data_IF_352515119250
#
_entry.id   IF_352515119250
#
_cell.length_a   1.000
_cell.length_b   1.000
_cell.length_c   1.000
_cell.angle_alpha   90.00
_cell.angle_beta   90.00
_cell.angle_gamma   90.00
#
_symmetry.space_group_name_H-M   'P 1'
#
loop_
_entity.id
_entity.type
_entity.pdbx_description
1 polymer ?
#
# COMPACT_ATOMS: atom_id res chain seq x y z
N UNK A 1 -8.72 -31.80 11.12
CA UNK A 1 -7.62 -30.77 10.89
C UNK A 1 -8.37 -29.24 11.57
N UNK A 2 -9.29 -29.24 12.10
CA UNK A 2 -10.32 -27.57 12.36
C UNK A 2 -9.36 -27.07 13.33
N UNK A 3 -8.82 -27.87 14.06
CA UNK A 3 -7.73 -27.47 15.10
C UNK A 3 -6.65 -26.74 15.20
N UNK A 4 -6.08 -27.25 13.90
CA UNK A 4 -4.43 -26.84 13.31
C UNK A 4 -5.28 -25.41 12.70
N UNK A 5 -6.23 -25.61 11.76
CA UNK A 5 -6.97 -24.18 10.72
C UNK A 5 -7.25 -22.95 12.30
N UNK A 6 -8.08 -23.77 13.30
CA UNK A 6 -8.12 -22.67 14.08
C UNK A 6 -7.04 -21.90 15.07
N UNK A 7 -5.77 -22.55 15.49
CA UNK A 7 -4.90 -22.41 15.70
C UNK A 7 -4.52 -21.26 15.00
N UNK A 8 -4.21 -21.60 13.40
CA UNK A 8 -3.09 -20.74 12.74
C UNK A 8 -4.57 -19.64 12.36
N UNK A 9 -5.45 -19.19 12.74
CA UNK A 9 -6.52 -18.62 12.28
C UNK A 9 -6.34 -17.38 13.47
N UNK A 10 -5.97 -17.58 14.89
CA UNK A 10 -5.79 -17.00 16.31
C UNK A 10 -4.34 -16.66 15.59
N UNK A 11 -3.48 -17.23 15.16
CA UNK A 11 -2.04 -16.61 15.27
C UNK A 11 -2.13 -15.44 13.95
N UNK A 12 -2.72 -15.78 13.18
CA UNK A 12 -3.16 -14.67 11.87
C UNK A 12 -3.72 -13.52 12.71
N UNK A 13 -4.58 -13.75 13.87
CA UNK A 13 -5.33 -12.77 14.31
C UNK A 13 -4.56 -11.91 15.16
N UNK A 14 -3.64 -13.12 15.68
CA UNK A 14 -2.38 -11.83 17.18
C UNK A 14 -1.23 -11.09 16.01
N UNK A 15 -0.87 -12.18 14.91
CA UNK A 15 0.18 -11.26 13.88
C UNK A 15 -0.54 -10.02 13.61
N UNK A 16 -1.89 -9.59 13.14
CA UNK A 16 -2.74 -8.82 12.87
C UNK A 16 -2.73 -6.98 13.87
N UNK A 17 -2.70 -7.75 15.12
CA UNK A 17 -3.06 -6.90 16.11
C UNK A 17 -1.77 -6.22 16.37
N UNK A 18 -0.64 -7.44 16.56
CA UNK A 18 0.72 -7.05 16.27
C UNK A 18 1.33 -5.98 15.50
N UNK A 19 0.67 -5.59 13.88
CA UNK A 19 0.94 -5.14 12.85
C UNK A 19 0.23 -4.11 13.55
N UNK A 20 -1.08 -3.84 14.04
CA UNK A 20 -1.64 -2.70 14.28
C UNK A 20 -1.48 -1.66 15.15
N UNK A 21 -0.23 -2.33 16.24
CA UNK A 21 0.21 -1.69 17.51
C UNK A 21 1.60 -1.13 17.19
N UNK A 22 1.55 -1.17 16.23
CA UNK A 22 3.39 -0.84 16.10
C UNK A 22 3.31 0.67 15.63
N UNK A 23 3.55 1.72 16.31
CA UNK A 23 3.70 2.88 16.27
C UNK A 23 4.78 3.52 15.01
N UNK A 24 4.00 4.06 14.20
CA UNK A 24 4.65 5.01 13.11
C UNK A 24 5.26 6.29 13.33
N UNK A 25 5.71 7.10 14.40
CA UNK A 25 6.39 7.82 14.66
C UNK A 25 7.53 7.80 15.64
N UNK A 26 7.28 6.77 15.85
CA UNK A 26 9.05 6.29 16.83
C UNK A 26 9.53 4.80 16.70
N UNK A 27 10.24 4.52 15.51
CA UNK A 27 10.82 3.31 15.18
C UNK A 27 11.59 2.41 16.09
N UNK A 28 12.20 3.63 16.95
CA UNK A 28 13.10 2.92 18.01
C UNK A 28 12.93 3.24 19.69
N UNK A 29 11.46 2.51 19.84
CA UNK A 29 11.15 2.61 20.73
C UNK A 29 11.01 0.90 20.96
N UNK A 30 11.11 0.66 23.14
CA UNK A 30 11.21 -0.47 23.02
C UNK A 30 9.90 -1.46 22.87
N UNK A 31 8.85 -0.94 22.40
CA UNK A 31 7.62 -1.33 22.49
C UNK A 31 7.79 -1.85 20.66
N UNK A 32 8.37 -1.49 19.85
CA UNK A 32 8.61 -1.79 18.23
C UNK A 32 9.81 -2.73 18.77
N UNK A 33 10.93 -2.95 19.21
CA UNK A 33 11.45 -3.73 18.96
C UNK A 33 10.94 -5.11 19.56
N UNK A 34 10.17 -5.34 20.51
CA UNK A 34 9.35 -6.67 21.30
C UNK A 34 8.42 -6.65 20.15
N UNK A 35 7.54 -5.99 19.60
CA UNK A 35 6.51 -6.24 18.52
C UNK A 35 7.65 -6.90 17.24
N UNK A 36 8.79 -6.47 17.15
CA UNK A 36 9.81 -7.20 16.11
C UNK A 36 9.83 -8.48 16.06
N UNK A 37 10.07 -8.81 17.47
CA UNK A 37 10.28 -10.31 17.91
C UNK A 37 9.34 -11.03 18.08
N UNK A 38 7.85 -11.04 18.05
CA UNK A 38 6.58 -11.07 17.39
C UNK A 38 6.73 -11.86 16.48
N UNK A 39 6.57 -10.79 15.31
CA UNK A 39 6.70 -11.19 14.04
C UNK A 39 7.60 -11.72 13.92
N UNK A 40 8.46 -12.33 14.15
CA UNK A 40 9.74 -13.02 13.91
C UNK A 40 9.09 -14.81 13.93
N UNK A 41 8.33 -14.53 15.16
CA UNK A 41 7.75 -15.86 15.96
C UNK A 41 6.80 -16.09 15.00
N UNK A 42 5.91 -15.01 14.63
CA UNK A 42 4.87 -15.47 13.50
C UNK A 42 4.98 -15.78 12.33
N UNK A 43 6.17 -15.31 11.51
CA UNK A 43 6.73 -15.58 10.38
C UNK A 43 7.50 -16.80 10.31
N UNK A 44 7.88 -17.47 11.47
CA UNK A 44 8.58 -18.90 11.43
C UNK A 44 6.94 -19.84 11.68
N UNK A 45 6.23 -19.72 12.43
CA UNK A 45 5.08 -20.62 12.60
C UNK A 45 4.18 -20.66 11.03
N UNK A 46 4.23 -19.80 10.23
CA UNK A 46 3.32 -19.39 8.76
C UNK A 46 4.69 -20.30 7.66
N UNK A 47 5.83 -20.06 7.73
CA UNK A 47 6.76 -20.91 7.05
C UNK A 47 6.79 -22.21 7.53
N UNK A 48 6.53 -23.32 8.80
CA UNK A 48 6.54 -24.40 8.62
C UNK A 48 5.19 -24.93 8.33
N UNK A 49 4.03 -23.94 8.40
CA UNK A 49 2.27 -24.08 7.46
C UNK A 49 2.58 -24.46 6.48
N UNK A 50 3.38 -23.17 5.76
CA UNK A 50 3.48 -23.43 4.01
C UNK A 50 4.50 -24.76 3.65
N UNK A 51 5.30 -25.26 4.71
CA UNK A 51 6.39 -26.22 4.11
C UNK A 51 4.82 -27.49 4.48
N UNK A 52 4.45 -27.41 5.65
CA UNK A 52 3.34 -28.49 5.32
C UNK A 52 2.33 -28.91 4.71
N UNK A 53 2.13 -27.68 4.20
CA UNK A 53 1.21 -27.89 3.01
C UNK A 53 1.84 -28.10 1.90
N UNK A 54 2.87 -27.85 1.60
CA UNK A 54 4.07 -27.82 0.41
C UNK A 54 3.98 -30.17 -0.04
N UNK A 55 3.92 -30.49 1.58
CA UNK A 55 4.63 -31.89 1.55
C UNK A 55 3.10 -32.45 1.32
N UNK A 56 2.19 -31.98 1.68
CA UNK A 56 0.74 -32.47 2.02
C UNK A 56 0.13 -32.72 0.48
N UNK A 57 0.19 -31.23 -0.15
CA UNK A 57 -0.17 -30.88 -1.55
C UNK A 57 0.52 -31.06 -2.65
N UNK A 58 1.75 -31.51 -2.59
CA UNK A 58 2.66 -31.34 -3.89
C UNK A 58 2.73 -30.42 -4.32
N UNK A 59 4.30 -30.18 -5.11
CA UNK A 59 5.05 -28.86 -5.52
C UNK A 59 4.45 -28.55 -7.01
N UNK A 60 4.13 -29.74 -7.97
CA UNK A 60 3.74 -29.51 -9.35
C UNK A 60 2.89 -30.98 -9.95
N UNK A 61 3.38 -32.01 -9.25
CA UNK A 61 3.05 -33.66 -9.75
C UNK A 61 1.56 -33.81 -9.80
N UNK A 62 0.93 -33.37 -8.92
CA UNK A 62 -0.35 -34.20 -8.47
C UNK A 62 -1.94 -33.28 -9.17
N UNK A 63 -3.33 -33.44 -9.17
CA UNK A 63 -4.23 -32.73 -9.18
C UNK A 63 -4.76 -32.25 -8.10
N UNK A 64 -4.13 -31.08 -7.68
CA UNK A 64 -4.32 -30.51 -6.48
C UNK A 64 -3.56 -29.30 -6.16
N UNK A 65 -1.98 -29.41 -7.14
CA UNK A 65 -1.00 -28.39 -6.84
C UNK A 65 -1.27 -27.56 -5.97
N UNK A 66 0.04 -27.52 -5.16
CA UNK A 66 0.03 -25.68 -4.40
C UNK A 66 -0.14 -24.80 -5.15
N UNK A 67 0.15 -24.50 -6.25
CA UNK A 67 0.53 -23.25 -7.04
C UNK A 67 -0.24 -23.03 -8.24
N UNK A 68 -1.71 -24.15 -7.95
CA UNK A 68 -2.38 -23.53 -9.17
C UNK A 68 -3.58 -22.86 -8.07
N UNK A 69 -3.43 -22.74 -6.93
CA UNK A 69 -4.28 -21.94 -6.20
C UNK A 69 -4.16 -20.61 -5.96
N UNK A 70 -4.77 -19.76 -6.17
CA UNK A 70 -4.42 -18.08 -6.07
C UNK A 70 -3.97 -17.73 -4.83
N UNK A 71 -4.67 -18.02 -4.21
CA UNK A 71 -4.47 -17.51 -2.43
C UNK A 71 -3.36 -18.35 -1.76
N UNK A 72 -2.80 -20.06 -2.03
CA UNK A 72 -1.35 -20.11 -1.93
C UNK A 72 -0.19 -19.69 -2.44
N UNK A 73 -0.86 -19.15 -3.62
CA UNK A 73 0.49 -18.24 -4.33
C UNK A 73 0.68 -17.02 -3.31
N UNK A 74 -0.65 -16.77 -3.04
CA UNK A 74 -0.41 -15.28 -2.36
C UNK A 74 0.42 -15.62 -0.88
N UNK A 75 -0.23 -16.39 -0.71
CA UNK A 75 0.73 -17.05 0.29
C UNK A 75 1.97 -17.55 0.66
N UNK A 76 2.37 -18.06 -0.26
CA UNK A 76 3.86 -18.68 -0.33
C UNK A 76 4.72 -16.76 -0.91
N UNK A 77 4.05 -15.98 -1.61
CA UNK A 77 4.80 -14.90 -1.85
C UNK A 77 4.96 -13.74 -0.23
N UNK A 78 4.22 -14.30 0.45
CA UNK A 78 4.69 -13.56 1.94
C UNK A 78 5.62 -14.35 2.72
N UNK A 79 5.32 -15.06 2.48
CA UNK A 79 6.47 -15.84 3.70
C UNK A 79 7.65 -15.96 3.05
N UNK A 80 7.95 -15.83 1.66
CA UNK A 80 9.15 -15.61 0.49
C UNK A 80 9.74 -14.47 1.04
N UNK A 81 8.99 -13.43 0.95
CA UNK A 81 9.00 -11.72 1.22
C UNK A 81 9.71 -11.51 2.86
N UNK A 82 9.33 -12.70 3.72
CA UNK A 82 9.28 -12.08 4.89
C UNK A 82 10.91 -13.37 4.96
N UNK A 83 11.28 -14.47 4.63
CA UNK A 83 12.36 -15.35 4.79
C UNK A 83 13.51 -14.23 4.44
N UNK A 84 13.07 -13.51 2.70
CA UNK A 84 14.44 -12.82 2.01
C UNK A 84 14.64 -11.64 3.24
N UNK A 85 13.64 -10.72 4.00
CA UNK A 85 13.87 -10.02 4.35
C UNK A 85 14.83 -10.48 6.32
N UNK A 86 14.83 -11.44 6.63
CA UNK A 86 15.01 -12.07 7.56
C UNK A 86 16.84 -12.53 7.38
N UNK A 87 16.72 -12.76 5.86
CA UNK A 87 18.29 -12.97 5.76
C UNK A 87 19.48 -12.25 5.53
N UNK A 88 18.71 -10.98 5.17
CA UNK A 88 19.02 -9.77 4.63
C UNK A 88 19.24 -8.53 5.97
N UNK A 89 18.68 -8.98 7.19
CA UNK A 89 19.05 -8.73 8.32
C UNK A 89 20.00 -9.34 8.94
N UNK A 90 20.30 -11.05 8.86
CA UNK A 90 21.31 -11.80 9.38
C UNK A 90 22.33 -11.52 8.79
N UNK A 91 22.47 -11.09 7.48
CA UNK A 91 24.10 -11.65 6.73
C UNK A 91 24.98 -9.73 6.95
N UNK A 92 24.24 -8.89 8.08
CA UNK A 92 25.16 -8.00 8.39
C UNK A 92 26.06 -7.14 7.06
N UNK A 93 25.24 -7.52 5.99
CA UNK A 93 26.03 -6.97 4.61
C UNK A 93 25.66 -5.31 4.44
N UNK A 94 26.29 -4.55 4.54
CA UNK A 94 26.26 -3.27 4.32
C UNK A 94 26.24 -3.57 2.83
N UNK A 95 25.90 -4.21 1.73
CA UNK A 95 25.03 -3.92 0.80
C UNK A 95 23.64 -3.93 0.48
N UNK A 96 23.08 -3.57 1.62
CA UNK A 96 21.19 -3.76 2.06
C UNK A 96 21.22 -1.64 1.93
N UNK A 97 22.00 -1.07 1.28
CA UNK A 97 21.68 0.55 1.34
C UNK A 97 20.17 0.95 1.00
N UNK A 98 19.11 0.04 0.39
CA UNK A 98 18.02 0.75 0.16
C UNK A 98 17.19 -0.04 1.31
N UNK A 99 17.04 1.39 1.77
CA UNK A 99 16.20 1.35 3.23
C UNK A 99 14.60 1.28 2.90
N UNK A 100 14.63 1.60 1.76
CA UNK A 100 12.86 1.41 0.89
C UNK A 100 13.16 0.20 0.59
N UNK A 101 13.69 -0.65 0.47
CA UNK A 101 13.46 -2.02 -0.13
C UNK A 101 12.92 -2.97 1.02
N UNK A 102 13.57 -2.45 2.19
CA UNK A 102 13.30 -3.34 3.75
C UNK A 102 12.41 -3.07 4.20
N UNK A 103 11.57 -1.62 4.11
CA UNK A 103 10.52 -0.73 4.82
C UNK A 103 9.63 -1.69 3.30
N UNK A 104 9.54 -1.69 1.99
CA UNK A 104 8.36 -2.28 1.33
C UNK A 104 8.36 -4.03 1.55
N UNK A 105 9.10 -4.71 1.77
CA UNK A 105 8.82 -5.83 2.36
C UNK A 105 7.81 -6.38 3.89
N UNK A 106 8.26 -5.20 4.45
CA UNK A 106 7.62 -4.74 5.88
C UNK A 106 5.68 -4.62 5.31
N UNK A 107 5.53 -3.79 4.44
CA UNK A 107 4.46 -3.79 4.09
C UNK A 107 3.27 -4.77 3.28
N UNK A 108 4.33 -5.65 3.04
CA UNK A 108 3.95 -6.68 2.20
C UNK A 108 3.12 -7.93 3.50
N UNK A 109 3.58 -7.22 4.85
CA UNK A 109 3.06 -8.19 5.77
C UNK A 109 1.44 -7.52 6.34
N UNK A 110 0.85 -6.51 5.56
CA UNK A 110 -0.54 -6.33 5.75
C UNK A 110 -1.27 -6.66 5.10
N UNK A 111 -1.01 -8.40 3.71
CA UNK A 111 -1.63 -9.33 2.74
C UNK A 111 -1.75 -10.75 4.45
N UNK A 112 -1.43 -10.68 5.38
CA UNK A 112 -1.77 -11.52 6.22
C UNK A 112 -2.83 -11.77 6.51
N UNK A 113 -3.50 -10.74 6.97
CA UNK A 113 -4.98 -11.30 7.22
C UNK A 113 -5.91 -11.61 5.87
N UNK A 114 -5.77 -11.54 4.71
CA UNK A 114 -6.30 -11.96 3.51
C UNK A 114 -6.03 -13.22 3.77
N UNK A 115 -4.98 -14.12 4.37
CA UNK A 115 -5.35 -15.63 4.03
C UNK A 115 -6.35 -16.24 5.18
N UNK A 116 -7.16 -15.00 5.49
CA UNK A 116 -8.48 -15.70 6.88
C UNK A 116 -9.25 -15.64 5.55
N UNK A 117 -9.22 -14.92 4.50
CA UNK A 117 -10.87 -15.20 3.53
C UNK A 117 -10.89 -16.52 2.72
N UNK A 118 -9.33 -17.14 2.62
CA UNK A 118 -9.08 -18.39 2.09
C UNK A 118 -10.09 -19.65 3.01
N UNK A 119 -9.47 -19.34 4.77
CA UNK A 119 -10.09 -20.55 5.60
C UNK A 119 -11.73 -20.32 5.96
N UNK A 120 -12.03 -18.89 5.58
CA UNK A 120 -14.00 -18.67 5.72
C UNK A 120 -14.46 -18.59 4.91
N UNK A 121 -15.05 -20.05 4.19
CA UNK A 121 -16.09 -20.34 3.40
C UNK A 121 -16.58 -18.82 3.04
N UNK A 122 -17.72 -18.56 4.25
CA UNK A 122 -18.48 -17.32 4.11
C UNK A 122 -17.71 -16.53 3.91
N UNK A 123 -16.58 -15.92 3.37
CA UNK A 123 -15.96 -14.59 3.27
C UNK A 123 -15.14 -15.00 2.04
N UNK A 124 -14.83 -15.72 1.70
CA UNK A 124 -14.49 -16.81 0.12
C UNK A 124 -15.52 -16.29 -0.54
N UNK A 125 -16.66 -16.76 -0.09
CA UNK A 125 -17.95 -16.75 -1.23
C UNK A 125 -18.19 -15.39 -1.28
N UNK A 126 -18.13 -14.08 -0.80
CA UNK A 126 -18.26 -12.90 -0.39
C UNK A 126 -17.34 -12.20 -1.26
N UNK A 127 -16.36 -12.32 -1.06
CA UNK A 127 -14.75 -12.35 -1.93
C UNK A 127 -14.92 -12.39 -3.67
N UNK A 128 -15.38 -14.00 -3.97
CA UNK A 128 -15.96 -14.22 -5.18
C UNK A 128 -16.77 -13.61 -5.55
N UNK A 129 -18.05 -13.39 -4.81
CA UNK A 129 -18.86 -12.71 -5.26
C UNK A 129 -18.91 -11.43 -6.17
N UNK A 130 -17.79 -10.43 -5.08
CA UNK A 130 -17.38 -9.26 -5.47
C UNK A 130 -16.15 -9.41 -6.67
N UNK A 131 -15.75 -10.22 -6.90
CA UNK A 131 -14.67 -10.26 -8.24
C UNK A 131 -15.66 -10.93 -9.29
N UNK A 132 -16.66 -11.31 -8.93
CA UNK A 132 -18.09 -11.51 -10.27
C UNK A 132 -18.37 -10.53 -10.83
N UNK A 133 -18.69 -9.84 -10.06
CA UNK A 133 -19.68 -8.32 -9.57
C UNK A 133 -18.50 -7.33 -11.06
N UNK A 134 -17.26 -7.38 -10.27
CA UNK A 134 -16.20 -6.34 -10.94
C UNK A 134 -16.28 -6.88 -12.11
N UNK A 135 -15.93 -7.83 -12.72
CA UNK A 135 -16.01 -7.96 -14.20
C UNK A 135 -16.76 -7.32 -15.33
N UNK A 136 -18.47 -6.83 -14.52
CA UNK A 136 -19.58 -6.57 -15.63
C UNK A 136 -19.05 -4.87 -15.20
N UNK A 137 -18.92 -4.16 -13.79
CA UNK A 137 -18.56 -2.77 -13.97
C UNK A 137 -17.04 -2.63 -14.30
N UNK A 138 -16.11 -3.32 -14.64
CA UNK A 138 -15.29 -2.84 -15.67
C UNK A 138 -15.64 -2.16 -17.05
N UNK A 139 -16.85 -2.76 -17.69
CA UNK A 139 -17.26 -2.59 -18.60
C UNK A 139 -17.83 -1.11 -18.91
N UNK A 140 -18.47 -1.02 -17.89
CA UNK A 140 -19.15 0.56 -17.27
C UNK A 140 -17.96 1.63 -16.85
N UNK A 141 -17.18 1.07 -16.22
CA UNK A 141 -15.86 1.90 -15.65
C UNK A 141 -14.80 2.63 -17.22
N UNK A 142 -14.63 1.48 -18.28
CA UNK A 142 -14.20 1.85 -19.27
C UNK A 142 -14.65 3.10 -19.85
N UNK A 143 -16.07 2.78 -19.85
CA UNK A 143 -17.28 4.25 -20.75
C UNK A 143 -16.48 5.47 -19.43
N UNK A 144 -16.99 5.43 -18.14
CA UNK A 144 -16.87 6.11 -17.62
C UNK A 144 -15.35 6.88 -17.87
N UNK A 145 -14.57 6.18 -17.82
CA UNK A 145 -12.97 6.58 -18.19
C UNK A 145 -12.62 7.59 -19.21
N UNK A 146 -13.56 6.87 -20.32
CA UNK A 146 -13.15 7.28 -21.91
C UNK A 146 -14.07 9.00 -22.17
N UNK A 147 -15.28 8.77 -21.15
CA UNK A 147 -15.99 10.08 -21.33
C UNK A 147 -15.38 10.93 -20.24
N UNK A 148 -14.40 10.81 -19.56
CA UNK A 148 -13.71 11.60 -18.41
C UNK A 148 -12.56 11.72 -19.23
N UNK A 149 -11.68 11.53 -19.87
CA UNK A 149 -10.93 11.75 -20.85
C UNK A 149 -11.08 12.89 -21.89
N UNK A 150 -12.43 12.90 -22.46
CA UNK A 150 -13.08 13.70 -23.10
C UNK A 150 -12.72 15.01 -22.74
N UNK A 151 -13.82 15.22 -21.66
CA UNK A 151 -13.94 16.47 -20.83
C UNK A 151 -12.29 16.70 -20.40
N UNK A 152 -11.42 15.96 -20.16
CA UNK A 152 -10.07 16.39 -19.68
C UNK A 152 -9.06 17.20 -20.69
N UNK A 153 -9.68 16.41 -22.02
CA UNK A 153 -8.37 17.15 -23.01
C UNK A 153 -9.07 18.49 -23.48
N UNK A 154 -10.84 18.65 -23.14
CA UNK A 154 -11.34 19.66 -23.39
C UNK A 154 -10.92 20.50 -22.83
N UNK A 155 -10.61 20.34 -21.69
CA UNK A 155 -10.51 21.63 -20.35
C UNK A 155 -9.01 21.43 -20.32
N UNK A 156 -7.94 21.10 -20.32
CA UNK A 156 -6.27 21.40 -20.91
C UNK A 156 -6.38 22.23 -21.91
N UNK A 157 -7.33 22.14 -23.44
CA UNK A 157 -7.02 23.12 -24.47
C UNK A 157 -7.81 24.37 -24.15
N UNK A 158 -8.69 24.60 -22.75
CA UNK A 158 -9.18 25.46 -22.28
C UNK A 158 -8.93 26.23 -21.46
N UNK A 159 -8.36 25.77 -20.37
CA UNK A 159 -7.60 26.13 -18.73
C UNK A 159 -6.07 25.70 -18.64
N UNK A 160 -5.51 25.44 -19.76
CA UNK A 160 -4.19 24.98 -19.85
C UNK A 160 -2.96 26.36 -19.75
N UNK A 161 -2.59 26.31 -18.20
CA UNK A 161 -1.66 27.93 -17.68
C UNK A 161 -2.42 29.06 -17.33
N UNK A 162 -3.95 28.34 -16.88
CA UNK A 162 -4.86 29.22 -15.98
C UNK A 162 -4.91 29.58 -14.67
N UNK A 163 -4.24 27.97 -14.28
CA UNK A 163 -4.60 28.04 -12.29
C UNK A 163 -3.27 28.36 -12.01
N UNK A 164 -2.60 29.17 -12.50
CA UNK A 164 -1.54 29.36 -11.66
C UNK A 164 -1.86 30.64 -10.44
N UNK A 165 -1.14 31.08 -9.61
CA UNK A 165 -1.53 31.53 -8.52
C UNK A 165 -0.37 32.40 -7.99
N UNK A 166 -0.18 33.71 -7.59
CA UNK A 166 0.89 33.74 -6.20
C UNK A 166 0.72 33.94 -4.99
N UNK A 167 1.35 33.66 -4.22
CA UNK A 167 1.45 33.20 -2.97
C UNK A 167 0.99 34.54 -1.92
N UNK A 168 1.11 35.50 -2.94
CA UNK A 168 0.22 36.62 -2.22
C UNK A 168 -0.84 37.00 -2.85
N UNK A 169 -1.83 36.87 -2.22
CA UNK A 169 -3.16 37.63 -3.31
C UNK A 169 -3.37 38.79 -3.67
N UNK A 170 -2.63 40.01 -3.29
CA UNK A 170 -2.27 40.88 -3.85
C UNK A 170 -1.83 41.28 -5.34
N UNK A 171 -1.76 40.16 -5.62
CA UNK A 171 -0.49 39.42 -6.95
C UNK A 171 -1.39 38.84 -8.16
N UNK A 172 -1.70 39.53 -9.05
CA UNK A 172 -2.21 38.62 -10.38
C UNK A 172 -1.85 37.83 -11.30
N UNK A 173 -0.08 38.66 -11.44
CA UNK A 173 0.33 38.17 -12.75
C UNK A 173 1.88 37.57 -11.92
N UNK A 174 2.53 36.52 -12.96
CA UNK A 174 4.05 35.79 -12.68
C UNK A 174 4.85 37.24 -12.39
N UNK A 175 4.87 38.13 -13.77
CA UNK A 175 5.79 39.49 -13.55
C UNK A 175 5.56 40.08 -11.84
N UNK A 176 5.00 40.11 -11.60
CA UNK A 176 4.75 41.20 -10.62
C UNK A 176 4.64 40.36 -8.99
N UNK A 177 4.60 38.91 -9.33
CA UNK A 177 4.61 37.86 -7.99
C UNK A 177 6.30 37.12 -7.58
N UNK A 178 7.02 38.84 -7.62
CA UNK A 178 8.49 38.92 -7.00
C UNK A 178 8.31 39.50 -5.72
N UNK A 179 9.79 39.30 -5.36
CA UNK A 179 10.04 39.56 -3.53
C UNK A 179 9.57 38.74 -2.46
N UNK A 180 8.85 39.79 -1.84
CA UNK A 180 8.67 39.35 -0.23
C UNK A 180 7.64 39.89 0.22
N UNK A 181 6.76 39.42 1.13
CA UNK A 181 5.05 39.57 1.48
C UNK A 181 5.13 39.08 3.24
N UNK A 182 4.31 40.15 3.71
CA UNK A 182 4.44 39.91 4.93
C UNK A 182 3.05 38.44 5.33
N UNK A 183 3.10 37.61 5.82
CA UNK A 183 2.08 36.74 6.13
C UNK A 183 1.88 37.06 7.69
N UNK A 184 0.42 37.04 7.70
CA UNK A 184 -0.13 37.70 9.25
C UNK A 184 -0.41 36.41 9.85
N UNK A 185 -0.24 35.46 10.03
CA UNK A 185 -0.55 33.89 10.75
C UNK A 185 0.14 34.50 12.18
N UNK A 186 -0.55 34.48 12.86
CA UNK A 186 -0.45 35.10 15.08
C UNK A 186 0.11 36.04 15.01
N UNK A 187 0.91 36.34 16.27
CA UNK A 187 1.01 37.66 17.22
C UNK A 187 2.12 38.77 16.40
N UNK A 188 2.87 37.63 15.45
CA UNK A 188 4.09 38.79 15.08
C UNK A 188 3.92 38.48 13.37
N UNK A 189 4.35 38.75 12.35
CA UNK A 189 4.15 39.55 10.72
C UNK A 189 5.70 38.20 10.58
N UNK A 190 4.95 37.21 9.52
CA UNK A 190 6.59 36.54 8.95
C UNK A 190 6.78 37.16 7.64
N UNK A 191 8.06 37.08 6.97
CA UNK A 191 7.91 37.80 5.85
C UNK A 191 8.51 36.29 5.24
N UNK A 192 7.53 36.11 4.26
CA UNK A 192 7.50 35.34 3.30
C UNK A 192 8.35 35.30 1.78
N UNK A 193 8.74 34.64 0.77
CA UNK A 193 9.14 34.97 -0.39
C UNK A 193 7.56 34.50 -1.52
N UNK A 194 7.52 35.74 -2.40
CA UNK A 194 6.52 34.92 -3.29
C UNK A 194 6.67 33.75 -3.98
N UNK A 195 5.59 33.20 -4.19
CA UNK A 195 6.33 32.01 -4.92
C UNK A 195 5.10 31.91 -6.10
N UNK A 196 5.42 31.72 -7.32
CA UNK A 196 4.11 31.66 -8.30
C UNK A 196 3.79 29.96 -8.51
N UNK A 197 2.62 29.53 -7.63
CA UNK A 197 2.32 27.95 -7.91
C UNK A 197 0.87 27.49 -8.62
N UNK A 198 1.01 26.81 -8.68
CA UNK A 198 -0.11 26.01 -9.30
C UNK A 198 -0.86 25.16 -8.68
N UNK A 199 -2.72 25.88 -8.57
CA UNK A 199 -3.57 24.93 -7.52
C UNK A 199 -3.14 23.73 -7.68
N UNK A 200 -3.95 22.77 -6.61
CA UNK A 200 -3.75 21.69 -6.02
C UNK A 200 -4.71 20.89 -7.31
N UNK A 201 -5.88 21.25 -7.59
CA UNK A 201 -6.83 21.10 -8.76
C UNK A 201 -6.02 22.39 -9.65
N UNK A 202 -5.60 21.68 -11.15
CA UNK A 202 -5.19 22.14 -12.52
C UNK A 202 -5.13 21.24 -13.36
N UNK A 203 -4.94 21.92 -14.71
CA UNK A 203 -5.48 21.65 -15.79
C UNK A 203 -4.27 21.36 -16.96
N UNK A 204 -3.44 21.56 -16.30
CA UNK A 204 -2.05 21.56 -17.52
C UNK A 204 -2.00 20.36 -18.13
N UNK A 205 -2.04 19.29 -17.38
CA UNK A 205 -1.84 17.68 -18.32
C UNK A 205 -3.21 16.77 -18.25
N UNK A 206 -3.39 16.26 -18.79
CA UNK A 206 -4.55 15.20 -19.20
C UNK A 206 -4.95 14.27 -17.36
N UNK A 207 -3.57 14.09 -17.26
CA UNK A 207 -3.41 13.61 -16.19
C UNK A 207 -4.25 14.01 -14.98
N UNK A 208 -3.84 15.26 -14.40
CA UNK A 208 -4.25 15.84 -13.89
C UNK A 208 -5.81 16.68 -13.96
N UNK A 209 -6.46 16.78 -14.72
CA UNK A 209 -7.61 17.07 -15.55
C UNK A 209 -8.50 15.55 -15.03
N UNK A 210 -8.18 14.73 -14.94
CA UNK A 210 -8.82 13.48 -14.91
C UNK A 210 -9.26 12.75 -13.95
#
# INVERSE_FOLDING_TARGET
MKYFDFFIMIVISLSSIALAAEDPVDEESTRNTILEYFDYAFTCVFTIEMILKILDLGIILHPGSYLREFWNIMDAVVVICAAVSFGFNLSGSKAGQNLSTIKSLRVLRVLRPLKTIKRVPKLKAVFDCVVNSLKNVINILIVYILFQFIFAVIAVQLFNGKFFYCSDESKFTEDECQGWYFVYEGDEPKVQKREWKTQDFHYDNVIAAM
#
